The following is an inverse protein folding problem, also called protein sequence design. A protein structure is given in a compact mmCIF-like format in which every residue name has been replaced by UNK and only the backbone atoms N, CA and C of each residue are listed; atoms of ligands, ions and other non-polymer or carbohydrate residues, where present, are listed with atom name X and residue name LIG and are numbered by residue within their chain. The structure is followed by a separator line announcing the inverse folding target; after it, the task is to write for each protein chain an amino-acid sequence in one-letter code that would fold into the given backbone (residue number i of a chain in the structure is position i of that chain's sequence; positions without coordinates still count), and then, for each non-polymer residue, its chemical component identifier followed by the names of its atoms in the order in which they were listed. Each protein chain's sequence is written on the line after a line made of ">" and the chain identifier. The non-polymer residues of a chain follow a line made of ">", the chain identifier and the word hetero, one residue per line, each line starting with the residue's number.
data_IF_195102908849
#
_entry.id   IF_195102908849
#
_cell.length_a   1.000
_cell.length_b   1.000
_cell.length_c   1.000
_cell.angle_alpha   90.00
_cell.angle_beta   90.00
_cell.angle_gamma   90.00
#
_symmetry.space_group_name_H-M   'P 1'
#
loop_
_entity.id
_entity.type
_entity.pdbx_description
1 polymer ?
#
# COMPACT_ATOMS: atom_id res chain seq x y z
N UNK A 1 15.69 19.57 32.21
CA UNK A 1 14.57 18.44 31.80
C UNK A 1 12.70 18.69 32.01
N UNK A 2 12.09 19.28 31.03
CA UNK A 2 11.01 20.05 30.66
C UNK A 2 11.08 20.81 29.79
N UNK A 3 12.06 20.30 28.41
CA UNK A 3 11.01 21.07 27.42
C UNK A 3 9.48 20.05 27.58
N UNK A 4 8.26 20.96 27.66
CA UNK A 4 7.11 20.16 27.49
C UNK A 4 6.93 20.70 25.55
N UNK A 5 6.50 19.24 25.02
CA UNK A 5 6.00 19.52 23.66
C UNK A 5 5.13 20.66 23.42
N UNK A 6 5.53 22.15 22.73
CA UNK A 6 4.64 22.84 22.42
C UNK A 6 4.29 22.52 20.66
N UNK A 7 3.29 21.85 20.91
CA UNK A 7 3.14 21.54 19.81
C UNK A 7 2.23 22.69 18.58
N UNK A 8 2.74 23.04 17.50
CA UNK A 8 2.51 24.46 16.94
C UNK A 8 1.01 24.04 16.37
N UNK A 9 0.07 25.09 16.11
CA UNK A 9 -1.34 25.06 16.27
C UNK A 9 -1.52 24.35 14.76
N UNK A 10 -0.58 24.20 13.67
CA UNK A 10 -0.45 23.82 12.89
C UNK A 10 -0.46 21.96 12.94
N UNK A 11 0.82 22.08 13.86
CA UNK A 11 0.64 20.10 13.98
C UNK A 11 -0.32 20.02 14.70
N UNK A 12 -1.01 20.70 15.53
CA UNK A 12 -2.51 20.06 16.27
C UNK A 12 -3.44 19.69 15.30
N UNK A 13 -3.93 20.82 13.98
CA UNK A 13 -4.47 20.96 12.87
C UNK A 13 -4.58 19.16 12.04
N UNK A 14 -3.49 19.20 11.93
CA UNK A 14 -2.44 17.84 10.86
C UNK A 14 -3.06 16.62 11.57
N UNK A 15 -2.89 16.66 13.17
CA UNK A 15 -3.19 15.54 13.84
C UNK A 15 -5.08 15.42 13.83
N UNK A 16 -5.49 16.42 13.95
CA UNK A 16 -6.93 16.27 13.93
C UNK A 16 -7.16 15.81 12.97
N UNK A 17 -7.05 16.16 11.43
CA UNK A 17 -7.37 15.75 10.38
C UNK A 17 -7.21 13.83 10.45
N UNK A 18 -5.92 13.55 10.62
CA UNK A 18 -5.57 12.19 10.74
C UNK A 18 -6.44 11.70 11.43
N UNK A 19 -6.50 11.91 12.64
CA UNK A 19 -8.10 11.06 13.37
C UNK A 19 -8.97 10.63 12.58
N UNK A 20 -9.73 11.90 12.51
CA UNK A 20 -10.77 11.98 11.55
C UNK A 20 -10.75 11.21 10.65
N UNK A 21 -9.86 11.04 9.47
CA UNK A 21 -9.57 10.26 8.23
C UNK A 21 -9.74 8.88 9.05
N UNK A 22 -8.58 8.65 9.78
CA UNK A 22 -8.24 7.17 10.09
C UNK A 22 -9.58 6.44 10.99
N UNK A 23 -10.75 7.29 11.66
CA UNK A 23 -11.65 6.86 12.02
C UNK A 23 -12.99 6.84 10.57
N UNK A 24 -13.26 7.97 9.91
CA UNK A 24 -13.70 6.99 8.59
C UNK A 24 -13.39 5.80 8.13
N UNK A 25 -12.10 5.49 7.80
CA UNK A 25 -11.65 4.43 7.11
C UNK A 25 -12.52 3.18 8.31
N UNK A 26 -11.37 3.37 9.48
CA UNK A 26 -11.93 2.58 10.14
C UNK A 26 -13.47 1.88 10.07
N UNK A 27 -14.36 2.68 10.34
CA UNK A 27 -15.98 3.07 10.41
C UNK A 27 -15.97 2.16 8.57
N UNK A 28 -16.01 2.88 7.52
CA UNK A 28 -15.75 1.64 6.31
C UNK A 28 -15.47 0.29 6.35
N UNK A 29 -14.87 0.09 6.97
CA UNK A 29 -13.98 -1.05 7.06
C UNK A 29 -14.79 -1.84 7.95
N UNK A 30 -15.33 -1.31 9.10
CA UNK A 30 -15.85 -2.37 9.73
C UNK A 30 -17.71 -2.65 9.54
N UNK A 31 -17.63 -1.37 9.18
CA UNK A 31 -19.43 -1.25 8.44
C UNK A 31 -20.30 -1.90 6.87
N UNK A 32 -19.02 -1.16 5.99
CA UNK A 32 -19.34 -1.40 4.79
C UNK A 32 -18.26 -2.56 3.68
N UNK A 33 -16.69 -2.80 4.48
CA UNK A 33 -16.28 -3.35 3.46
C UNK A 33 -16.47 -4.74 3.05
N UNK A 34 -16.40 -5.11 1.68
CA UNK A 34 -16.89 -6.98 1.27
C UNK A 34 -15.86 -7.69 2.13
N UNK A 35 -14.54 -7.31 2.56
CA UNK A 35 -13.82 -8.05 3.33
C UNK A 35 -14.27 -8.47 4.91
N UNK A 36 -14.86 -7.62 5.46
CA UNK A 36 -15.63 -7.50 6.76
C UNK A 36 -15.74 -9.05 7.10
N UNK A 37 -16.75 -9.52 6.53
CA UNK A 37 -16.99 -10.61 6.44
C UNK A 37 -15.75 -12.06 6.99
N UNK A 38 -14.97 -11.96 5.73
CA UNK A 38 -13.45 -13.00 5.59
C UNK A 38 -12.83 -12.77 7.24
N UNK A 39 -12.59 -11.70 7.54
CA UNK A 39 -11.91 -10.88 8.66
C UNK A 39 -12.84 -11.54 10.04
N UNK A 40 -14.28 -11.21 10.57
CA UNK A 40 -15.01 -11.43 11.08
C UNK A 40 -14.59 -13.43 11.31
N UNK A 41 -14.62 -14.24 10.26
CA UNK A 41 -14.55 -15.17 10.51
C UNK A 41 -12.83 -15.75 11.00
N UNK A 42 -12.15 -15.87 9.84
CA UNK A 42 -10.69 -15.97 10.23
C UNK A 42 -10.34 -15.38 11.93
N UNK A 43 -11.14 -14.07 12.10
CA UNK A 43 -10.63 -13.89 13.55
C UNK A 43 -11.26 -14.84 14.74
N UNK A 44 -12.74 -15.08 14.67
CA UNK A 44 -13.37 -16.57 15.41
C UNK A 44 -12.70 -17.45 15.59
N UNK A 45 -11.97 -18.07 13.94
CA UNK A 45 -10.90 -18.97 14.24
C UNK A 45 -9.31 -18.95 14.88
N UNK A 46 -8.80 -17.70 14.87
CA UNK A 46 -7.45 -17.80 15.55
C UNK A 46 -8.31 -17.46 17.11
N UNK A 47 -9.00 -16.53 17.56
CA UNK A 47 -9.55 -16.18 18.51
C UNK A 47 -10.16 -17.77 19.57
N UNK A 48 -11.20 -17.92 19.42
CA UNK A 48 -11.89 -19.17 20.12
C UNK A 48 -11.49 -20.70 19.54
N UNK A 49 -10.38 -21.25 18.86
CA UNK A 49 -9.92 -22.16 18.22
C UNK A 49 -8.64 -22.69 18.69
N UNK A 50 -7.82 -21.64 18.60
CA UNK A 50 -6.12 -21.86 18.71
C UNK A 50 -6.28 -21.11 19.94
N UNK A 51 -5.33 -22.45 20.34
CA UNK A 51 -4.51 -21.61 21.70
C UNK A 51 -3.61 -21.20 21.99
N UNK A 52 -3.37 -20.30 22.47
CA UNK A 52 -1.90 -19.87 22.68
C UNK A 52 -0.60 -20.62 22.81
N UNK A 53 -0.27 -21.46 22.83
CA UNK A 53 0.75 -22.58 23.12
C UNK A 53 0.36 -23.06 21.29
N UNK A 54 -0.14 -23.53 20.87
CA UNK A 54 -0.66 -23.71 19.31
C UNK A 54 -0.35 -22.31 18.80
N UNK A 55 -0.67 -21.46 18.73
CA UNK A 55 -0.16 -20.19 18.08
C UNK A 55 0.99 -20.28 18.34
N UNK A 56 1.47 -20.19 19.08
CA UNK A 56 3.24 -20.41 19.60
C UNK A 56 3.81 -21.26 18.64
N UNK A 57 3.89 -22.20 18.87
CA UNK A 57 4.38 -23.82 18.34
C UNK A 57 4.03 -23.87 16.59
N UNK A 58 3.12 -23.52 16.17
CA UNK A 58 3.06 -23.33 14.60
C UNK A 58 3.37 -21.48 13.63
N UNK A 59 3.82 -20.89 14.66
CA UNK A 59 4.59 -19.83 14.37
C UNK A 59 5.78 -19.86 13.50
N UNK A 60 5.85 -19.79 12.56
CA UNK A 60 6.85 -19.88 11.56
C UNK A 60 7.67 -18.21 10.70
N UNK A 61 8.23 -18.15 10.84
CA UNK A 61 9.02 -16.66 10.33
C UNK A 61 8.16 -16.43 8.79
N UNK A 62 7.11 -17.60 8.31
CA UNK A 62 6.68 -17.17 7.36
C UNK A 62 5.50 -17.60 7.24
N UNK A 63 4.92 -17.51 8.64
CA UNK A 63 3.55 -17.89 8.88
C UNK A 63 2.95 -16.37 9.08
N UNK A 64 3.91 -15.13 9.57
CA UNK A 64 3.50 -13.55 9.82
C UNK A 64 2.99 -13.77 11.04
N UNK A 65 3.73 -14.16 12.60
CA UNK A 65 3.09 -14.45 13.57
C UNK A 65 2.94 -12.86 13.87
N UNK A 66 3.05 -11.96 13.86
CA UNK A 66 3.11 -10.45 14.09
C UNK A 66 1.72 -10.09 14.80
N UNK A 67 1.15 -10.07 13.21
CA UNK A 67 -0.52 -9.43 12.71
C UNK A 67 -1.06 -10.33 14.33
N UNK A 68 -1.35 -12.14 14.28
CA UNK A 68 -1.96 -13.00 15.18
C UNK A 68 -1.78 -12.33 15.77
N UNK A 69 -0.51 -12.50 16.78
CA UNK A 69 -0.37 -12.09 18.09
C UNK A 69 -0.81 -11.24 18.61
N UNK A 70 -0.44 -9.90 18.02
CA UNK A 70 -1.12 -8.53 18.58
C UNK A 70 -2.42 -8.52 18.43
N UNK A 71 -3.05 -9.28 17.54
CA UNK A 71 -4.52 -9.07 17.47
C UNK A 71 -5.06 -10.06 18.64
N UNK A 72 -4.30 -11.01 18.81
CA UNK A 72 -5.08 -11.88 19.80
C UNK A 72 -4.79 -11.36 21.18
N UNK A 73 -3.50 -11.05 21.35
CA UNK A 73 -3.59 -10.04 22.80
C UNK A 73 -4.16 -9.39 23.19
N UNK A 74 -4.45 -8.43 21.97
CA UNK A 74 -5.84 -7.11 22.09
C UNK A 74 -7.03 -7.63 22.22
N UNK A 75 -7.43 -8.69 21.63
CA UNK A 75 -9.11 -9.53 21.84
C UNK A 75 -9.37 -9.86 22.88
N UNK A 76 -7.99 -10.05 23.82
CA UNK A 76 -8.18 -10.83 25.31
C UNK A 76 -9.32 -9.29 25.97
N UNK A 77 -9.15 -7.72 25.99
CA UNK A 77 -9.31 -7.23 26.12
C UNK A 77 -10.50 -6.09 25.82
N UNK A 78 -10.42 -6.50 24.32
CA UNK A 78 -11.23 -5.45 23.18
C UNK A 78 -12.12 -6.34 22.30
N UNK A 79 -13.38 -5.72 21.80
CA UNK A 79 -14.00 -6.84 21.15
C UNK A 79 -13.30 -6.10 19.46
N UNK A 80 -13.40 -7.21 18.71
CA UNK A 80 -12.89 -6.94 17.06
C UNK A 80 -13.19 -5.50 16.90
N UNK A 81 -14.34 -4.96 16.41
CA UNK A 81 -14.45 -3.93 16.11
C UNK A 81 -13.51 -2.56 16.30
N UNK A 82 -13.63 -2.68 18.49
CA UNK A 82 -12.77 -1.70 18.56
C UNK A 82 -11.51 -1.61 18.70
N UNK A 83 -11.15 -2.87 18.42
CA UNK A 83 -9.91 -3.18 18.21
C UNK A 83 -8.86 -2.38 16.82
N UNK A 84 -9.98 -2.73 15.73
CA UNK A 84 -9.67 -2.34 14.52
C UNK A 84 -9.97 -1.02 13.84
N UNK A 85 -11.03 -0.16 15.25
CA UNK A 85 -10.76 0.98 14.92
C UNK A 85 -9.84 1.44 15.80
N UNK A 86 -9.68 1.26 16.73
CA UNK A 86 -8.43 1.93 17.58
C UNK A 86 -6.77 1.98 16.76
N UNK A 87 -6.80 0.39 16.12
CA UNK A 87 -5.33 0.18 15.56
C UNK A 87 -5.56 0.99 14.10
N UNK A 88 -6.38 0.73 13.64
CA UNK A 88 -6.59 1.42 12.38
C UNK A 88 -6.24 3.06 12.42
N UNK A 89 -6.79 3.65 13.30
CA UNK A 89 -6.94 4.84 13.51
C UNK A 89 -5.18 5.13 14.20
N UNK A 90 -4.67 4.65 15.11
CA UNK A 90 -3.14 4.49 14.84
C UNK A 90 -2.43 4.24 14.00
N UNK A 91 -2.84 3.30 13.36
CA UNK A 91 -1.69 2.85 12.01
C UNK A 91 -1.34 4.06 10.79
N UNK A 92 -2.80 4.93 10.90
CA UNK A 92 -2.94 5.31 9.65
C UNK A 92 -2.25 6.84 10.50
N UNK A 93 -2.83 7.01 11.28
CA UNK A 93 -1.68 8.27 11.88
C UNK A 93 0.15 7.92 12.10
N UNK A 94 0.20 7.05 12.37
CA UNK A 94 1.56 6.82 12.42
C UNK A 94 2.38 6.89 11.13
N UNK A 95 1.06 6.34 9.81
CA UNK A 95 1.80 6.51 8.49
C UNK A 95 1.93 7.85 7.68
N UNK A 96 1.17 8.77 8.07
CA UNK A 96 1.13 10.05 7.72
C UNK A 96 1.74 10.60 8.27
N UNK A 97 2.69 10.46 9.82
CA UNK A 97 3.32 11.28 10.09
C UNK A 97 4.72 10.81 9.78
N UNK A 98 4.94 9.59 8.85
CA UNK A 98 6.23 9.45 8.24
C UNK A 98 6.22 10.07 7.41
N UNK A 99 4.75 9.57 6.76
CA UNK A 99 4.66 10.44 4.78
C UNK A 99 5.22 11.94 5.12
N UNK A 100 4.82 12.77 5.79
CA UNK A 100 5.01 14.16 5.91
C UNK A 100 5.97 14.32 6.36
N UNK A 101 7.03 13.74 6.97
CA UNK A 101 8.41 13.97 7.22
C UNK A 101 9.59 13.20 6.20
N UNK A 102 8.66 12.36 5.10
CA UNK A 102 9.41 12.76 3.75
C UNK A 102 9.20 13.50 2.77
N UNK A 103 8.28 14.32 2.80
CA UNK A 103 8.46 15.56 2.02
C UNK A 103 7.09 16.49 2.85
N UNK A 104 7.83 17.85 2.71
CA UNK A 104 6.95 18.82 3.20
C UNK A 104 6.10 19.26 2.68
N UNK A 105 4.94 18.75 2.42
CA UNK A 105 3.68 19.35 2.39
C UNK A 105 2.71 18.04 2.83
N UNK A 106 1.79 18.39 4.22
CA UNK A 106 0.59 17.45 4.51
C UNK A 106 -0.16 17.11 3.83
N UNK A 107 -0.91 18.57 3.33
CA UNK A 107 -2.27 18.45 2.64
C UNK A 107 -1.80 17.43 1.16
N UNK A 108 -1.36 17.94 0.68
CA UNK A 108 -0.67 17.40 -0.53
C UNK A 108 -0.63 15.88 -0.40
N UNK A 109 0.34 15.57 0.42
CA UNK A 109 0.72 14.32 0.77
C UNK A 109 -0.64 13.38 1.46
N UNK A 110 -1.27 14.14 2.17
CA UNK A 110 -2.40 13.23 2.36
C UNK A 110 -3.86 13.23 1.26
N UNK A 111 -3.69 14.25 0.79
CA UNK A 111 -4.83 14.17 -0.52
C UNK A 111 -4.20 13.05 -1.20
N UNK A 112 -2.88 12.90 -1.75
CA UNK A 112 -2.64 11.62 -2.61
C UNK A 112 -2.86 9.96 -1.87
N UNK A 113 -2.79 9.72 -0.55
CA UNK A 113 -2.66 8.98 0.11
C UNK A 113 -4.07 8.82 0.31
N UNK A 114 -4.87 9.48 0.76
CA UNK A 114 -6.70 9.47 0.39
C UNK A 114 -6.95 8.98 -0.30
N UNK A 115 -6.49 9.62 -1.84
CA UNK A 115 -7.10 9.13 -3.14
C UNK A 115 -7.05 7.57 -3.38
N UNK A 116 -5.74 7.35 -3.64
CA UNK A 116 -5.13 6.07 -3.46
C UNK A 116 -5.27 4.93 -3.00
N UNK A 117 -5.00 5.14 -1.48
CA UNK A 117 -5.19 4.04 -0.56
C UNK A 117 -5.87 4.08 0.70
N UNK A 118 -6.89 5.06 0.93
CA UNK A 118 -7.11 5.04 1.98
C UNK A 118 -8.78 4.33 2.30
N UNK A 119 -9.27 4.03 1.16
CA UNK A 119 -10.04 2.98 1.09
C UNK A 119 -9.85 1.69 0.84
N UNK A 120 -8.04 1.76 0.03
CA UNK A 120 -7.84 0.10 -0.05
C UNK A 120 -7.41 -0.73 0.97
N UNK A 121 -5.97 0.22 1.40
CA UNK A 121 -5.50 -0.52 2.35
C UNK A 121 -6.06 -0.42 3.65
N UNK A 122 -6.46 1.09 4.45
CA UNK A 122 -7.54 1.01 5.74
C UNK A 122 -8.72 0.50 6.14
N UNK A 123 -9.17 0.71 4.42
CA UNK A 123 -10.40 0.61 4.00
C UNK A 123 -11.16 -1.03 4.26
N UNK A 124 -10.01 -1.73 3.42
CA UNK A 124 -10.60 -3.06 3.11
C UNK A 124 -9.12 -4.48 3.31
N UNK A 125 -7.70 -4.09 2.58
CA UNK A 125 -6.91 -4.26 3.53
C UNK A 125 -6.17 -4.25 4.72
N UNK A 126 -6.71 -4.56 5.42
CA UNK A 126 -5.89 -4.38 7.73
C UNK A 126 -4.32 -4.40 7.43
N UNK A 127 -4.13 -5.98 7.24
CA UNK A 127 -3.21 -6.18 7.41
C UNK A 127 -1.86 -5.83 6.51
N UNK A 128 -2.39 -5.30 5.07
CA UNK A 128 -1.20 -4.49 3.95
C UNK A 128 -1.13 -3.06 4.65
N UNK A 129 -2.35 -2.40 4.93
CA UNK A 129 -2.18 -1.27 5.80
C UNK A 129 -1.34 -1.25 7.15
N UNK A 130 -1.37 -2.10 8.04
CA UNK A 130 -0.68 -2.60 9.20
C UNK A 130 0.77 -2.68 8.76
N UNK A 131 1.06 -3.71 7.58
CA UNK A 131 2.36 -3.59 7.41
C UNK A 131 3.41 -2.77 6.75
N UNK A 132 2.90 -1.82 5.95
CA UNK A 132 2.98 -0.38 5.62
C UNK A 132 3.10 0.76 6.51
N UNK A 133 2.47 0.82 7.77
CA UNK A 133 2.82 1.84 8.66
C UNK A 133 3.94 1.21 9.35
N UNK A 134 4.96 0.25 8.85
CA UNK A 134 6.53 -0.07 9.02
C UNK A 134 7.14 0.45 8.13
N UNK A 135 6.64 0.00 6.58
CA UNK A 135 7.56 0.19 5.54
C UNK A 135 7.80 1.55 5.16
N UNK A 136 6.79 2.57 5.67
CA UNK A 136 7.24 4.05 5.19
C UNK A 136 8.18 4.74 6.21
N UNK A 137 8.15 4.24 7.78
CA UNK A 137 9.26 4.64 8.70
C UNK A 137 10.07 3.88 8.30
N UNK A 138 10.44 2.61 7.98
CA UNK A 138 11.34 2.45 7.04
C UNK A 138 12.36 2.80 5.99
N UNK A 139 11.40 3.41 5.24
CA UNK A 139 12.16 4.40 4.35
C UNK A 139 12.29 5.80 4.58
N UNK A 140 12.00 6.37 5.77
CA UNK A 140 12.04 7.47 5.94
C UNK A 140 13.53 7.17 6.72
N UNK A 141 13.60 6.61 7.38
CA UNK A 141 15.13 6.33 8.12
C UNK A 141 15.81 5.76 7.19
N UNK A 142 16.14 5.17 6.22
CA UNK A 142 16.59 5.01 4.71
C UNK A 142 16.99 6.21 3.93
N UNK A 143 16.09 7.27 4.31
CA UNK A 143 16.62 8.42 3.74
C UNK A 143 17.23 9.21 4.86
N UNK A 144 17.10 8.96 5.86
CA UNK A 144 18.61 9.66 6.63
C UNK A 144 20.03 8.80 7.23
N UNK A 145 19.71 7.68 6.37
CA UNK A 145 20.71 7.06 6.36
C UNK A 145 20.88 6.38 7.85
N UNK A 146 19.98 5.96 8.27
CA UNK A 146 19.90 5.09 9.55
C UNK A 146 19.66 3.50 9.07
N UNK A 147 20.43 3.06 8.53
CA UNK A 147 20.26 1.50 7.72
C UNK A 147 19.41 0.45 8.89
N UNK A 148 20.25 0.29 9.95
CA UNK A 148 19.96 -0.67 11.08
C UNK A 148 18.79 -0.29 11.30
N UNK A 149 18.39 0.86 11.85
CA UNK A 149 16.63 0.81 11.95
C UNK A 149 15.96 0.84 10.83
N UNK A 150 16.38 1.41 9.88
CA UNK A 150 15.48 0.73 8.66
C UNK A 150 15.02 -0.79 8.33
N UNK A 151 16.02 -1.64 8.05
CA UNK A 151 16.35 -2.76 8.40
C UNK A 151 15.27 -3.52 9.26
N UNK A 152 15.46 -2.90 10.58
CA UNK A 152 14.66 -3.61 12.20
C UNK A 152 12.90 -3.30 11.76
N UNK A 153 12.71 -2.17 11.08
CA UNK A 153 11.36 -1.81 10.79
C UNK A 153 10.96 -2.40 9.96
N UNK A 154 11.45 -2.61 8.63
CA UNK A 154 11.40 -4.13 7.46
C UNK A 154 11.05 -4.85 8.12
N UNK A 155 11.92 -5.66 8.58
CA UNK A 155 11.89 -7.20 8.90
C UNK A 155 10.54 -7.43 10.10
N UNK A 156 10.47 -6.24 10.62
CA UNK A 156 8.73 -5.94 11.51
C UNK A 156 7.56 -5.98 10.70
N UNK A 157 7.89 -5.73 9.38
CA UNK A 157 6.70 -5.50 8.34
C UNK A 157 6.55 -7.34 7.81
N UNK A 158 7.64 -7.40 7.35
CA UNK A 158 7.29 -8.50 6.96
C UNK A 158 7.04 -9.74 7.79
N UNK A 159 7.04 -9.69 9.33
CA UNK A 159 6.47 -10.42 9.95
C UNK A 159 4.91 -10.80 10.16
N UNK A 160 4.30 -9.16 9.66
CA UNK A 160 3.00 -9.04 9.82
C UNK A 160 2.27 -9.53 8.44
N UNK A 161 3.06 -9.31 7.41
CA UNK A 161 2.19 -9.60 5.88
C UNK A 161 3.72 -9.80 5.12
N UNK A 162 3.84 -11.43 4.37
CA UNK A 162 4.86 -11.40 3.85
C UNK A 162 5.10 -10.91 2.48
N UNK A 163 3.75 -10.29 1.91
CA UNK A 163 4.28 -9.43 0.33
C UNK A 163 5.00 -8.58 0.86
N UNK A 164 5.49 -7.81 1.75
CA UNK A 164 6.21 -6.60 2.28
C UNK A 164 7.47 -6.86 2.11
N UNK A 165 7.91 -8.71 1.95
CA UNK A 165 9.48 -8.96 1.59
C UNK A 165 9.75 -8.45 0.35
N UNK A 166 9.07 -7.89 -0.61
CA UNK A 166 9.29 -7.33 -2.02
C UNK A 166 9.35 -5.99 -1.86
N UNK A 167 9.94 -5.36 -0.66
CA UNK A 167 10.74 -4.08 -0.48
C UNK A 167 11.94 -4.23 -0.16
N UNK A 168 12.64 -5.34 -0.01
CA UNK A 168 14.11 -5.71 0.40
C UNK A 168 14.59 -5.01 -1.21
N UNK A 169 13.98 -4.84 -2.35
CA UNK A 169 14.54 -4.05 -3.19
C UNK A 169 14.64 -2.78 -3.17
N UNK A 170 14.29 -2.07 -1.44
CA UNK A 170 14.70 -0.77 -2.24
C UNK A 170 16.30 -0.51 -1.68
N UNK A 171 16.84 -1.68 -0.60
CA UNK A 171 18.38 -0.97 -0.41
C UNK A 171 18.91 -1.09 -1.29
N UNK A 172 19.05 -2.50 -2.33
CA UNK A 172 20.40 -2.44 -3.29
C UNK A 172 19.71 -1.16 -4.11
N UNK A 173 18.70 -0.84 -5.06
CA UNK A 173 18.18 0.32 -5.24
C UNK A 173 18.64 2.13 -4.82
N UNK A 174 18.50 2.08 -3.63
CA UNK A 174 19.03 3.13 -2.79
C UNK A 174 20.58 3.14 -3.05
N UNK A 175 21.60 2.27 -3.06
CA UNK A 175 22.74 2.00 -2.92
C UNK A 175 23.74 2.19 -4.63
N UNK A 176 23.05 1.45 -5.30
CA UNK A 176 23.39 0.56 -6.56
C UNK A 176 22.89 1.90 -8.07
N UNK A 177 23.17 2.78 -8.01
CA UNK A 177 22.78 3.96 -9.07
C UNK A 177 22.61 2.96 -10.53
N UNK A 178 23.47 1.97 -10.87
CA UNK A 178 23.76 1.08 -12.08
C UNK A 178 22.14 0.01 -12.67
N UNK A 179 21.94 -0.57 -10.71
CA UNK A 179 20.30 -1.09 -11.04
C UNK A 179 18.93 -0.60 -11.62
N UNK A 180 18.87 0.74 -11.48
CA UNK A 180 18.00 1.47 -12.15
C UNK A 180 17.95 0.98 -13.57
N UNK A 181 19.10 1.10 -14.44
CA UNK A 181 19.08 1.03 -16.01
C UNK A 181 18.15 -0.96 -16.16
N UNK A 182 18.78 -1.25 -15.02
CA UNK A 182 17.68 -3.30 -15.43
C UNK A 182 16.61 -2.70 -15.00
N UNK A 183 15.68 -2.02 -13.99
CA UNK A 183 14.31 -1.36 -13.88
C UNK A 183 14.12 -0.89 -14.78
N UNK A 184 13.95 -0.06 -15.79
CA UNK A 184 13.79 0.82 -16.33
C UNK A 184 13.57 0.11 -17.25
N UNK A 185 14.96 -0.88 -18.03
CA UNK A 185 14.42 -2.45 -19.08
C UNK A 185 13.74 -2.90 -19.08
N UNK A 186 13.35 -3.51 -17.29
CA UNK A 186 12.40 -4.27 -16.98
C UNK A 186 11.02 -3.74 -17.39
N UNK A 187 10.68 -2.19 -17.12
CA UNK A 187 9.43 -1.75 -16.66
C UNK A 187 9.26 -1.28 -18.53
N UNK A 188 9.86 -0.94 -19.21
CA UNK A 188 10.10 -1.04 -20.61
C UNK A 188 9.52 -2.33 -21.17
N UNK A 189 9.92 -3.54 -21.41
CA UNK A 189 9.70 -5.15 -21.64
C UNK A 189 8.44 -5.39 -20.68
N UNK A 190 7.47 -4.30 -19.48
CA UNK A 190 6.84 -5.79 -19.06
C UNK A 190 5.30 -5.29 -19.86
N UNK A 191 4.87 -4.31 -20.12
CA UNK A 191 3.82 -4.82 -21.23
C UNK A 191 3.66 -5.73 -22.41
N UNK A 192 4.79 -6.38 -22.80
CA UNK A 192 5.05 -7.22 -23.61
C UNK A 192 4.77 -9.01 -22.77
N UNK A 193 4.78 -9.00 -22.02
CA UNK A 193 4.57 -10.12 -21.31
C UNK A 193 2.63 -10.34 -21.89
N UNK A 194 2.01 -9.00 -21.00
CA UNK A 194 0.77 -8.94 -21.32
C UNK A 194 0.40 -9.81 -23.28
N UNK A 195 0.93 -9.05 -24.02
CA UNK A 195 0.93 -8.92 -25.81
C UNK A 195 1.13 -10.51 -25.82
N UNK A 196 2.31 -10.76 -25.56
CA UNK A 196 3.11 -12.26 -26.00
C UNK A 196 1.79 -13.42 -24.99
N UNK A 197 1.48 -13.21 -24.04
CA UNK A 197 0.42 -13.62 -23.18
C UNK A 197 1.32 -14.78 -22.03
N UNK A 198 2.62 -14.06 -21.74
CA UNK A 198 3.98 -14.18 -20.92
C UNK A 198 3.12 -13.95 -19.34
N UNK A 199 2.97 -15.36 -18.28
CA UNK A 199 2.48 -14.90 -16.86
C UNK A 199 3.76 -15.43 -16.12
N UNK A 200 4.07 -14.23 -14.69
CA UNK A 200 4.83 -15.47 -14.16
C UNK A 200 4.08 -15.43 -12.45
N UNK A 201 3.23 -16.29 -12.88
CA UNK A 201 2.30 -16.12 -11.57
C UNK A 201 2.97 -18.13 -11.33
N UNK A 202 2.80 -18.86 -12.37
CA UNK A 202 3.80 -20.23 -11.83
C UNK A 202 4.76 -20.22 -11.46
N UNK A 203 5.90 -19.18 -11.41
CA UNK A 203 7.03 -19.05 -10.93
C UNK A 203 6.63 -18.70 -9.42
N UNK A 204 6.10 -17.66 -8.88
CA UNK A 204 5.44 -17.69 -7.93
C UNK A 204 4.53 -18.77 -6.86
N UNK A 205 3.97 -19.76 -7.82
CA UNK A 205 3.21 -20.69 -7.54
C UNK A 205 4.01 -21.93 -6.57
N UNK A 206 5.44 -21.82 -8.09
CA UNK A 206 6.62 -22.94 -7.30
C UNK A 206 7.32 -22.59 -5.91
N UNK A 207 7.34 -21.09 -6.06
CA UNK A 207 8.47 -20.37 -5.00
C UNK A 207 7.00 -20.48 -4.03
N UNK A 208 6.32 -20.30 -3.96
CA UNK A 208 5.54 -19.95 -3.29
C UNK A 208 5.13 -21.19 -2.41
N UNK A 209 4.42 -22.65 -3.06
CA UNK A 209 5.13 -23.84 -2.72
C UNK A 209 5.58 -24.05 -1.34
N UNK A 210 6.69 -23.95 -1.24
CA UNK A 210 8.02 -24.26 -0.84
C UNK A 210 7.94 -23.92 0.90
N UNK A 211 6.78 -22.73 0.99
CA UNK A 211 6.60 -22.09 2.26
C UNK A 211 4.92 -21.94 2.82
N UNK A 212 4.29 -21.80 1.81
CA UNK A 212 3.41 -21.76 1.73
C UNK A 212 2.03 -22.03 1.00
N UNK A 213 0.84 -22.90 1.53
CA UNK A 213 -0.22 -23.26 0.43
C UNK A 213 -1.35 -22.17 0.29
N UNK A 214 -1.08 -20.91 1.25
CA UNK A 214 -2.13 -20.18 1.18
C UNK A 214 -2.16 -19.39 -0.38
N UNK A 215 -1.40 -19.06 -1.09
CA UNK A 215 -1.11 -18.28 -2.35
C UNK A 215 -2.03 -19.31 -3.71
N UNK A 216 -1.52 -20.77 -3.66
CA UNK A 216 -2.64 -21.57 -4.73
C UNK A 216 -4.01 -21.26 -4.51
N UNK A 217 -4.79 -20.62 -3.75
CA UNK A 217 -5.88 -20.17 -3.43
C UNK A 217 -5.99 -19.68 -4.69
N UNK A 218 -5.59 -18.76 -4.75
CA UNK A 218 -5.78 -17.14 -5.77
C UNK A 218 -5.38 -17.87 -7.10
N UNK A 219 -4.90 -19.00 -7.54
CA UNK A 219 -4.59 -19.39 -8.94
C UNK A 219 -5.61 -20.56 -9.19
N UNK A 220 -6.72 -20.46 -8.47
CA UNK A 220 -8.28 -21.71 -9.03
C UNK A 220 -9.01 -20.75 -10.21
N UNK A 221 -9.69 -21.73 -11.21
CA UNK A 221 -9.61 -21.43 -12.39
C UNK A 221 -11.65 -20.34 -12.06
N UNK A 222 -12.32 -20.70 -10.98
CA UNK A 222 -13.21 -19.76 -10.80
C UNK A 222 -13.01 -18.46 -9.75
N UNK A 223 -12.01 -18.60 -9.56
CA UNK A 223 -11.18 -17.35 -9.02
C UNK A 223 -10.59 -16.56 -9.73
N UNK A 224 -9.82 -17.10 -10.52
CA UNK A 224 -9.39 -16.10 -11.75
C UNK A 224 -10.49 -15.50 -12.95
N UNK A 225 -11.47 -16.64 -12.90
CA UNK A 225 -12.57 -16.00 -13.76
C UNK A 225 -13.21 -14.58 -13.56
N UNK A 226 -13.47 -14.81 -12.08
CA UNK A 226 -14.23 -13.93 -11.51
C UNK A 226 -13.75 -12.89 -10.95
N UNK A 227 -12.33 -12.91 -10.95
CA UNK A 227 -11.26 -11.57 -10.77
C UNK A 227 -10.90 -10.68 -12.12
N UNK A 228 -10.98 -11.57 -13.17
CA UNK A 228 -10.44 -10.90 -14.49
C UNK A 228 -12.17 -10.06 -14.86
N UNK A 229 -13.39 -10.80 -15.02
CA UNK A 229 -14.87 -10.86 -15.51
C UNK A 229 -14.72 -8.92 -16.16
N UNK A 230 -14.07 -7.66 -14.91
CA UNK A 230 -14.45 -6.57 -15.00
C UNK A 230 -13.00 -5.88 -16.35
N UNK A 231 -12.09 -6.50 -17.15
CA UNK A 231 -11.06 -6.09 -17.23
C UNK A 231 -10.24 -4.89 -16.66
N UNK A 232 -10.67 -4.11 -15.55
CA UNK A 232 -10.46 -3.39 -14.90
C UNK A 232 -9.38 -2.88 -14.47
N UNK A 233 -8.56 -4.43 -14.18
CA UNK A 233 -7.13 -4.42 -13.70
C UNK A 233 -6.06 -3.87 -14.98
N UNK A 234 -6.62 -4.29 -16.13
CA UNK A 234 -5.53 -3.42 -17.28
C UNK A 234 -6.10 -2.23 -17.21
N UNK A 235 -6.89 -1.19 -17.18
CA UNK A 235 -6.94 -0.06 -16.72
C UNK A 235 -6.59 0.55 -15.50
N UNK A 236 -6.10 0.07 -14.39
CA UNK A 236 -5.28 0.68 -13.33
C UNK A 236 -3.48 0.10 -13.87
N UNK A 237 -3.32 -0.85 -14.87
CA UNK A 237 -1.77 -0.93 -15.29
C UNK A 237 -1.70 0.27 -16.49
N UNK A 238 -2.55 1.11 -17.14
CA UNK A 238 -2.69 1.60 -17.86
C UNK A 238 -2.55 2.84 -17.57
N UNK A 239 -3.03 3.13 -16.29
CA UNK A 239 -3.39 4.42 -15.39
C UNK A 239 -1.99 4.49 -14.90
N UNK A 240 -1.28 3.46 -14.18
CA UNK A 240 -0.14 3.72 -13.13
C UNK A 240 1.20 3.99 -14.33
N UNK A 241 0.86 3.12 -15.50
CA UNK A 241 2.32 3.31 -16.37
C UNK A 241 2.23 4.61 -17.03
N UNK A 242 1.13 5.30 -17.25
CA UNK A 242 1.14 6.53 -17.93
C UNK A 242 1.59 7.54 -16.90
N UNK A 243 1.22 7.25 -15.84
CA UNK A 243 1.44 8.50 -14.58
C UNK A 243 2.97 8.34 -14.24
N UNK A 244 3.80 7.11 -13.98
CA UNK A 244 5.34 6.64 -13.98
C UNK A 244 6.27 7.71 -15.27
N UNK A 245 5.42 7.25 -16.48
CA UNK A 245 6.14 8.06 -17.35
C UNK A 245 6.43 9.38 -17.02
N UNK A 246 4.95 9.98 -17.07
CA UNK A 246 4.77 11.63 -16.78
C UNK A 246 5.52 12.13 -15.63
N UNK A 247 6.06 11.31 -14.76
CA UNK A 247 6.45 11.69 -13.42
C UNK A 247 8.21 11.42 -13.86
N UNK A 248 8.60 10.62 -14.41
CA UNK A 248 10.24 10.12 -15.08
C UNK A 248 10.45 11.55 -16.14
N UNK A 249 9.58 11.82 -17.10
CA UNK A 249 9.62 13.40 -17.99
C UNK A 249 9.60 14.64 -16.76
N UNK A 250 8.99 15.18 -15.65
CA UNK A 250 8.78 15.80 -15.57
C UNK A 250 9.77 15.98 -14.44
N UNK A 251 9.93 14.93 -13.18
CA UNK A 251 11.06 15.04 -12.45
C UNK A 251 12.46 14.21 -12.92
N UNK A 252 12.39 14.05 -13.90
CA UNK A 252 13.49 13.80 -14.63
C UNK A 252 15.55 13.94 -14.06
N UNK A 253 15.40 15.00 -13.81
CA UNK A 253 16.65 15.62 -13.08
C UNK A 253 16.78 15.73 -11.88
N UNK A 254 15.18 15.83 -11.01
CA UNK A 254 15.36 15.60 -9.40
C UNK A 254 15.62 13.83 -9.26
N UNK A 255 14.83 13.16 -10.31
CA UNK A 255 15.01 11.06 -9.82
C UNK A 255 16.85 10.95 -10.18
N UNK A 256 17.18 11.63 -11.45
CA UNK A 256 18.63 11.28 -11.65
C UNK A 256 19.64 11.38 -10.31
N UNK A 257 19.58 12.40 -9.92
CA UNK A 257 20.55 13.33 -9.17
C UNK A 257 20.09 12.94 -7.16
N UNK A 258 19.00 13.23 -6.73
CA UNK A 258 18.86 12.32 -5.54
C UNK A 258 18.47 10.59 -5.24
N UNK A 259 19.56 10.24 -4.94
CA UNK A 259 19.54 8.42 -4.54
C UNK A 259 18.14 8.31 -3.99
N UNK A 260 17.13 8.47 -2.91
CA UNK A 260 15.90 8.40 -2.38
C UNK A 260 15.14 8.11 -3.41
N UNK A 261 15.09 9.36 -4.02
CA UNK A 261 13.74 10.19 -5.59
C UNK A 261 13.79 8.75 -6.49
N UNK A 262 15.36 8.40 -6.81
CA UNK A 262 15.32 7.49 -7.76
C UNK A 262 14.86 5.93 -7.66
N UNK A 263 15.49 5.67 -5.61
CA UNK A 263 15.30 4.01 -5.21
C UNK A 263 13.21 4.36 -5.35
N UNK A 264 12.85 5.45 -4.79
CA UNK A 264 11.27 5.56 -4.97
C UNK A 264 10.53 5.57 -6.22
N UNK A 265 11.19 6.13 -7.26
CA UNK A 265 10.56 6.05 -9.00
C UNK A 265 11.00 4.51 -8.89
N UNK A 266 12.08 3.68 -8.96
CA UNK A 266 12.27 2.53 -9.33
C UNK A 266 11.43 1.45 -8.43
N UNK A 267 11.03 1.90 -7.63
CA UNK A 267 9.72 1.02 -6.57
C UNK A 267 8.37 1.16 -7.94
N UNK A 268 8.11 2.49 -7.88
CA UNK A 268 6.97 2.51 -9.16
C UNK A 268 7.24 1.77 -9.85
N UNK A 269 8.10 2.22 -10.95
CA UNK A 269 8.29 1.12 -12.17
C UNK A 269 8.46 -0.46 -12.15
N UNK A 270 8.87 -0.83 -10.68
CA UNK A 270 8.53 -2.65 -10.52
C UNK A 270 7.28 -2.69 -10.17
N UNK A 271 6.56 -2.29 -8.86
CA UNK A 271 5.28 -1.94 -9.45
C UNK A 271 4.65 -1.96 -10.09
N UNK A 272 4.71 -1.30 -11.67
CA UNK A 272 3.66 -1.36 -12.32
C UNK A 272 4.50 -2.26 -13.45
N UNK A 273 5.68 -2.75 -13.32
CA UNK A 273 5.67 -4.51 -13.87
C UNK A 273 5.55 -5.61 -13.67
N UNK A 274 5.23 -5.24 -12.33
CA UNK A 274 4.49 -6.60 -11.34
C UNK A 274 3.37 -6.74 -11.74
N UNK A 275 2.73 -5.58 -11.92
CA UNK A 275 0.68 -5.46 -12.41
C UNK A 275 0.75 -6.50 -13.57
N UNK A 276 1.94 -6.14 -14.61
CA UNK A 276 1.95 -6.37 -15.79
C UNK A 276 2.35 -7.70 -15.77
N UNK A 277 3.11 -8.67 -15.15
CA UNK A 277 3.70 -10.09 -15.17
C UNK A 277 2.68 -10.68 -14.27
N UNK A 278 1.92 -10.40 -13.43
CA UNK A 278 0.81 -10.89 -12.66
C UNK A 278 -0.80 -10.69 -13.30
N UNK A 279 -0.85 -9.89 -14.79
CA UNK A 279 -1.96 -9.15 -15.47
C UNK A 279 -3.05 -10.42 -15.74
N UNK A 280 -2.86 -11.62 -15.19
CA UNK A 280 -3.84 -12.99 -15.04
C UNK A 280 -4.36 -13.35 -14.06
N UNK A 281 -4.04 -12.69 -12.88
CA UNK A 281 -3.98 -12.89 -11.42
C UNK A 281 -3.99 -11.60 -10.76
N UNK A 282 -4.98 -11.17 -11.05
CA UNK A 282 -5.20 -9.71 -10.53
C UNK A 282 -4.88 -9.18 -9.40
N UNK A 283 -5.22 -10.64 -8.09
CA UNK A 283 -5.42 -10.46 -6.69
C UNK A 283 -3.62 -10.31 -6.26
N UNK A 284 -2.94 -10.79 -6.94
CA UNK A 284 -1.43 -11.67 -6.56
C UNK A 284 -1.02 -10.24 -7.33
N UNK A 285 -1.00 -9.74 -8.89
CA UNK A 285 -0.16 -8.60 -9.07
C UNK A 285 -1.05 -7.09 -8.51
N UNK A 286 -2.37 -7.15 -7.94
CA UNK A 286 -2.54 -6.08 -6.79
C UNK A 286 -1.88 -5.88 -5.77
N UNK A 287 -1.54 -7.26 -4.95
CA UNK A 287 -1.13 -7.02 -3.59
C UNK A 287 0.53 -7.23 -4.10
N UNK A 288 1.15 -7.53 -4.92
CA UNK A 288 2.34 -7.28 -5.15
C UNK A 288 2.85 -5.77 -5.68
N UNK A 289 2.15 -5.09 -6.78
CA UNK A 289 1.88 -4.23 -7.55
C UNK A 289 1.64 -2.91 -6.80
N UNK A 290 0.20 -3.07 -6.10
CA UNK A 290 0.01 -1.41 -5.60
C UNK A 290 0.53 -1.46 -3.97
N UNK A 291 1.25 -2.31 -3.58
CA UNK A 291 2.10 -2.75 -2.24
C UNK A 291 2.93 -1.63 -2.74
N UNK A 292 3.82 -1.92 -3.97
CA UNK A 292 5.03 -1.43 -4.21
C UNK A 292 4.79 0.20 -4.80
N UNK A 293 3.63 0.73 -5.22
CA UNK A 293 2.74 1.74 -5.72
C UNK A 293 2.65 2.71 -4.69
N UNK A 294 2.79 2.43 -3.62
CA UNK A 294 2.61 3.26 -2.26
C UNK A 294 3.71 4.32 -2.32
N UNK A 295 4.95 4.03 -2.84
CA UNK A 295 5.95 5.05 -3.31
C UNK A 295 5.50 6.07 -4.27
N UNK A 296 4.00 5.73 -4.82
CA UNK A 296 3.56 6.70 -6.14
C UNK A 296 2.67 8.17 -5.12
N UNK A 297 2.64 8.22 -4.03
CA UNK A 297 2.00 9.05 -3.64
C UNK A 297 3.27 10.21 -2.95
N UNK A 298 4.32 9.48 -2.59
CA UNK A 298 5.57 10.52 -2.70
C UNK A 298 5.88 11.11 -4.00
N UNK A 299 5.88 10.18 -4.82
CA UNK A 299 6.40 10.93 -6.24
C UNK A 299 4.97 12.03 -6.81
N UNK A 300 4.13 11.94 -6.86
CA UNK A 300 3.23 12.40 -7.35
C UNK A 300 2.88 14.20 -6.41
N UNK A 301 2.97 14.21 -4.88
CA UNK A 301 3.58 15.36 -4.64
C UNK A 301 4.67 15.96 -5.08
N UNK A 302 5.69 15.05 -4.77
CA UNK A 302 6.45 16.22 -5.66
C UNK A 302 6.63 16.28 -6.79
N UNK A 303 5.77 15.85 -7.73
CA UNK A 303 5.09 16.17 -9.38
C UNK A 303 4.28 17.54 -8.63
N UNK A 304 3.46 17.34 -8.04
CA UNK A 304 2.75 18.63 -7.34
C UNK A 304 3.37 19.81 -7.23
N UNK A 305 4.61 20.03 -6.67
CA UNK A 305 5.22 20.92 -5.89
C UNK A 305 6.31 21.28 -7.45
N UNK A 306 6.05 20.71 -7.93
CA UNK A 306 6.94 20.74 -8.80
C UNK A 306 6.33 21.41 -10.22
N UNK A 307 4.71 21.00 -10.34
CA UNK A 307 4.10 22.10 -10.81
C UNK A 307 4.06 23.82 -10.79
N UNK A 308 3.98 23.57 -9.30
CA UNK A 308 3.58 24.66 -8.64
C UNK A 308 4.93 25.36 -8.61
N UNK A 309 5.92 25.04 -8.76
CA UNK A 309 6.88 25.67 -8.46
C UNK A 309 7.53 26.40 -9.75
N UNK A 310 6.79 25.88 -10.92
CA UNK A 310 6.79 25.96 -12.54
C UNK A 310 5.56 26.85 -12.55
N UNK A 311 4.92 27.04 -11.85
CA UNK A 311 3.68 28.26 -12.37
C UNK A 311 2.69 27.73 -13.39
N UNK A 312 2.58 25.75 -13.08
CA UNK A 312 1.87 25.15 -14.40
C UNK A 312 1.02 24.75 -13.15
N UNK A 313 -0.47 25.73 -13.03
CA UNK A 313 -1.43 25.25 -12.25
C UNK A 313 -2.64 24.85 -12.66
N UNK A 314 -2.30 24.68 -13.82
CA UNK A 314 -3.85 24.22 -14.82
C UNK A 314 -3.68 22.50 -14.59
N UNK A 315 -2.21 21.79 -14.55
CA UNK A 315 -1.56 20.59 -14.39
C UNK A 315 -2.01 20.70 -13.03
N UNK A 316 -1.81 20.78 -12.19
CA UNK A 316 -2.44 20.98 -10.71
C UNK A 316 -3.70 20.32 -10.52
N UNK A 317 -4.21 21.40 -11.06
CA UNK A 317 -5.83 21.90 -10.78
C UNK A 317 -6.36 20.01 -11.76
N UNK A 318 -5.39 19.68 -12.60
CA UNK A 318 -5.91 18.51 -13.70
C UNK A 318 -5.38 17.14 -12.97
N UNK A 319 -4.05 17.34 -12.25
CA UNK A 319 -3.50 15.96 -11.47
C UNK A 319 -4.60 15.77 -10.10
N UNK A 320 -5.27 16.95 -9.12
CA UNK A 320 -6.12 16.81 -8.35
C UNK A 320 -8.07 15.85 -8.65
N UNK A 321 -7.82 17.03 -9.92
CA UNK A 321 -9.08 16.23 -10.17
C UNK A 321 -9.03 14.73 -11.19
N UNK A 322 -7.81 14.22 -11.72
CA UNK A 322 -7.82 12.96 -11.88
C UNK A 322 -7.69 11.83 -10.88
N UNK A 323 -7.17 12.18 -10.15
CA UNK A 323 -6.84 11.61 -8.58
C UNK A 323 -8.35 11.31 -7.24
N UNK A 324 -8.91 12.89 -7.71
CA UNK A 324 -10.64 12.43 -7.49
C UNK A 324 -11.28 11.74 -8.03
N UNK A 325 -11.44 11.49 -9.03
CA UNK A 325 -12.03 10.90 -10.40
C UNK A 325 -11.82 9.09 -9.70
N UNK A 326 -10.40 9.18 -9.84
CA UNK A 326 -9.58 7.66 -9.10
C UNK A 326 -10.51 7.36 -8.06
N UNK A 327 -10.33 7.99 -6.77
CA UNK A 327 -11.15 7.63 -5.06
C UNK A 327 -11.93 7.43 -5.66
N UNK A 328 -12.97 8.01 -6.24
CA UNK A 328 -14.68 7.79 -6.32
C UNK A 328 -14.90 6.62 -6.94
N UNK A 329 -13.96 6.44 -7.89
CA UNK A 329 -14.62 4.83 -9.05
C UNK A 329 -13.95 3.76 -7.96
N UNK A 330 -12.68 4.08 -6.93
CA UNK A 330 -12.04 2.95 -6.08
C UNK A 330 -13.34 2.79 -5.08
N UNK A 331 -13.74 4.05 -4.48
CA UNK A 331 -14.78 3.93 -3.61
C UNK A 331 -15.98 3.03 -4.11
N UNK A 332 -16.24 3.38 -5.31
CA UNK A 332 -17.64 2.43 -5.46
C UNK A 332 -17.20 1.23 -5.84
N UNK A 333 -16.21 0.86 -6.30
CA UNK A 333 -15.31 -0.70 -6.39
C UNK A 333 -15.57 -1.54 -5.20
N UNK A 334 -15.05 -0.88 -4.13
CA UNK A 334 -14.98 -1.20 -2.55
C UNK A 334 -15.88 -1.55 -2.03
N UNK A 335 -16.83 -0.44 -2.37
CA UNK A 335 -18.24 -0.35 -1.30
C UNK A 335 -19.41 -0.50 -2.46
N UNK A 336 -20.14 -1.72 -2.92
CA UNK A 336 -21.04 -1.56 -3.77
C UNK A 336 -22.65 -1.69 -3.09
N UNK A 337 -22.48 -1.75 -1.49
CA UNK A 337 -23.64 -1.72 -0.78
C UNK A 337 -24.26 -0.42 -1.02
N UNK A 338 -23.13 0.56 -0.66
CA UNK A 338 -23.24 1.87 -0.22
C UNK A 338 -23.70 2.78 -1.66
N UNK A 339 -22.82 1.85 -2.60
CA UNK A 339 -23.26 2.60 -4.02
C UNK A 339 -24.69 2.19 -4.36
N UNK A 340 -25.16 1.08 -3.77
CA UNK A 340 -26.23 0.62 -4.37
C UNK A 340 -27.69 1.54 -3.72
N UNK A 341 -26.87 1.59 -2.06
CA UNK A 341 -27.91 2.47 -1.49
C UNK A 341 -28.46 3.57 -2.13
N UNK A 342 -27.45 4.31 -2.13
CA UNK A 342 -27.15 5.90 -2.66
C UNK A 342 -28.35 5.94 -3.99
N UNK A 343 -28.47 5.59 -5.22
CA UNK A 343 -29.12 4.71 -6.49
C UNK A 343 -30.41 5.12 -5.78
N UNK A 344 -30.98 4.38 -4.72
CA UNK A 344 -32.10 4.56 -3.75
C UNK A 344 -33.15 5.70 -3.10
N UNK A 345 -31.66 6.85 -3.27
CA UNK A 345 -32.05 8.07 -2.53
C UNK A 345 -32.20 9.10 -3.91
N UNK A 346 -31.45 8.73 -5.39
CA UNK A 346 -32.13 9.69 -6.44
C UNK A 346 -33.09 9.21 -7.06
#
# INVERSE_FOLDING_TARGET
>A
MREYFQFSSEDIKKYVIFIFLGSIAAYLATSFSKDWVSYQWFFDEIYVKTSWIELLMNSTPFSEPLFFVTTKAALGFISLANFLLLVGIALFILKMHFLTKLIDDVFIVTFFYVCMYLFLFEGTALRIAYATSFIIPSMYYLQKKKLLTSILLFLIATQIQLTSVVFIIMYPLFIYRRLNFLVIALFVIAPLAILLNISAFNFVVDFTQLFSNKYLFYGQDDIVKNQNSTGLFYYFIGFFYMFVIAIGYYLKQQIMNEPFKRMIFSLAMIGCASMCLFYDHVVVGARVGEMLLISMVLLLTWLFQHFREKDLSLYNVVLILIFMGYALARFFYLYPTLALNAEAFI
#
